data_IF_268355531742
#
_entry.id   IF_268355531742
#
_cell.length_a   1.000
_cell.length_b   1.000
_cell.length_c   1.000
_cell.angle_alpha   90.00
_cell.angle_beta   90.00
_cell.angle_gamma   90.00
#
_symmetry.space_group_name_H-M   'P 1'
#
loop_
_entity.id
_entity.type
_entity.pdbx_description
1 polymer ?
#
# COMPACT_ATOMS: atom_id res chain seq x y z
N UNK A 1 11.02 -14.43 -9.80
CA UNK A 1 10.89 -13.73 -8.39
C UNK A 1 11.45 -12.12 -8.99
N UNK A 2 10.87 -11.64 -8.71
CA UNK A 2 10.80 -10.31 -8.63
C UNK A 2 10.96 -9.43 -7.08
N UNK A 3 11.94 -9.14 -6.24
CA UNK A 3 11.89 -8.62 -5.13
C UNK A 3 11.16 -7.11 -4.86
N UNK A 4 9.59 -7.61 -5.23
CA UNK A 4 8.89 -6.24 -5.11
C UNK A 4 7.85 -6.81 -4.20
N UNK A 5 7.77 -8.23 -3.49
CA UNK A 5 6.80 -8.85 -2.96
C UNK A 5 6.99 -9.29 -1.72
N UNK A 6 6.85 -8.89 -0.59
CA UNK A 6 7.83 -9.03 0.88
C UNK A 6 6.14 -9.66 1.67
N UNK A 7 6.78 -10.63 2.60
CA UNK A 7 6.22 -11.32 3.84
C UNK A 7 6.59 -11.33 4.89
N UNK A 8 6.34 -11.27 6.28
CA UNK A 8 6.29 -11.89 7.45
C UNK A 8 5.96 -11.28 9.16
N UNK A 9 6.53 -11.04 9.95
CA UNK A 9 6.07 -10.54 10.92
C UNK A 9 6.43 -9.06 11.48
N UNK A 10 5.70 -8.61 12.14
CA UNK A 10 6.09 -7.24 12.50
C UNK A 10 6.78 -7.40 14.22
N UNK A 11 8.05 -6.48 14.04
CA UNK A 11 9.23 -7.22 15.46
C UNK A 11 8.19 -6.56 16.38
N UNK A 12 8.57 -7.33 17.92
CA UNK A 12 8.10 -6.91 19.02
C UNK A 12 6.57 -6.76 19.07
N UNK A 13 5.59 -7.14 17.99
CA UNK A 13 4.72 -7.78 18.13
C UNK A 13 3.73 -9.24 17.92
N UNK A 14 3.14 -10.07 18.70
CA UNK A 14 2.81 -11.39 19.26
C UNK A 14 2.10 -11.57 18.18
N UNK A 15 1.72 -12.80 17.49
CA UNK A 15 0.81 -12.69 16.11
C UNK A 15 0.23 -12.03 15.66
N UNK A 16 1.30 -11.35 14.81
CA UNK A 16 1.29 -10.14 13.89
C UNK A 16 1.47 -10.87 12.54
N UNK A 17 1.50 -10.53 11.36
CA UNK A 17 1.43 -10.62 9.95
C UNK A 17 1.51 -9.77 8.86
N UNK A 18 2.46 -9.85 7.89
CA UNK A 18 2.48 -8.85 6.85
C UNK A 18 2.63 -9.59 5.81
N UNK A 19 1.71 -8.80 4.65
CA UNK A 19 2.29 -8.94 3.35
C UNK A 19 1.97 -7.88 2.69
N UNK A 20 2.96 -7.17 1.79
CA UNK A 20 3.72 -5.73 1.12
C UNK A 20 3.54 -6.17 -0.26
N UNK A 21 3.34 -5.37 -1.56
CA UNK A 21 3.97 -5.73 -2.51
C UNK A 21 4.41 -4.06 -2.78
N UNK A 22 5.59 -3.55 -2.60
CA UNK A 22 6.51 -2.11 -3.66
C UNK A 22 6.32 -2.46 -5.22
N UNK A 23 5.44 -3.12 -5.62
CA UNK A 23 5.94 -2.89 -7.27
C UNK A 23 5.41 -2.36 -8.25
N UNK A 24 3.93 -1.24 -7.29
CA UNK A 24 3.26 -0.19 -7.98
C UNK A 24 2.87 0.76 -6.73
N UNK A 25 3.76 1.47 -6.05
CA UNK A 25 3.80 2.28 -4.96
C UNK A 25 3.18 0.76 -4.01
N UNK A 26 2.96 1.44 -2.53
CA UNK A 26 3.43 0.65 -1.39
C UNK A 26 1.88 -0.25 -0.60
N UNK A 27 1.23 -1.20 -1.51
CA UNK A 27 0.39 -1.67 -1.01
C UNK A 27 0.33 -2.95 -0.04
N UNK A 28 -0.85 -3.25 0.45
CA UNK A 28 -0.43 -4.93 1.61
C UNK A 28 -1.49 -4.51 2.71
N UNK A 29 -0.98 -5.60 3.23
CA UNK A 29 -1.85 -5.51 5.21
C UNK A 29 -0.81 -5.63 5.99
N UNK A 30 -1.41 -5.46 6.83
CA UNK A 30 -0.97 -5.61 8.60
C UNK A 30 -1.94 -6.48 9.55
N UNK A 31 -1.38 -7.52 9.74
CA UNK A 31 -2.61 -8.17 11.09
C UNK A 31 -1.88 -8.26 12.35
N UNK A 32 -2.81 -7.45 13.37
CA UNK A 32 -2.35 -7.54 14.34
C UNK A 32 -2.98 -7.74 15.40
N UNK A 33 -3.23 -9.23 16.42
CA UNK A 33 -4.02 -10.19 16.67
C UNK A 33 -5.62 -10.30 15.53
N UNK A 34 -6.62 -9.73 16.10
CA UNK A 34 -7.76 -10.08 15.24
C UNK A 34 -7.88 -8.71 14.50
N UNK A 35 -7.17 -7.48 14.40
CA UNK A 35 -7.40 -6.30 13.56
C UNK A 35 -6.64 -6.82 12.55
N UNK A 36 -7.11 -6.40 11.09
CA UNK A 36 -6.62 -6.07 9.87
C UNK A 36 -6.24 -4.14 9.35
N UNK A 37 -5.33 -4.45 8.84
CA UNK A 37 -4.92 -3.02 8.53
C UNK A 37 -5.03 -2.80 7.15
N UNK A 38 -5.46 -2.09 6.51
CA UNK A 38 -4.66 -1.81 4.56
C UNK A 38 -3.73 -0.94 4.57
N UNK A 39 -2.93 -0.87 3.79
CA UNK A 39 -1.63 0.08 3.09
C UNK A 39 -2.59 0.11 1.88
N UNK A 40 -3.23 0.82 1.19
CA UNK A 40 -3.11 1.65 -0.19
C UNK A 40 -2.69 3.14 -0.37
N UNK A 41 -2.16 3.23 -1.63
CA UNK A 41 -1.48 4.75 -2.17
C UNK A 41 -2.79 5.45 -1.84
N UNK A 42 -2.10 7.30 -1.11
CA UNK A 42 -2.93 8.17 -1.38
C UNK A 42 -3.22 8.69 -3.18
N UNK A 43 -4.70 8.87 -3.06
CA UNK A 43 -5.13 8.55 -4.42
C UNK A 43 -4.18 10.64 -4.60
N UNK A 44 -3.31 10.53 -5.49
CA UNK A 44 -3.42 12.30 -5.67
C UNK A 44 -3.97 12.62 -6.54
N UNK A 45 -5.08 13.51 -6.39
CA UNK A 45 -5.89 14.12 -7.13
C UNK A 45 -4.78 15.00 -7.64
N UNK A 46 -4.13 14.68 -8.70
CA UNK A 46 -3.92 15.69 -9.36
C UNK A 46 -4.86 16.61 -10.39
N UNK A 47 -5.06 17.46 -9.61
CA UNK A 47 -6.07 19.05 -10.00
C UNK A 47 -5.74 18.85 -11.55
N UNK A 48 -5.78 17.80 -12.58
CA UNK A 48 -5.74 18.27 -13.65
C UNK A 48 -6.60 19.08 -14.24
N UNK A 49 -6.84 20.45 -14.04
CA UNK A 49 -7.48 21.78 -14.17
C UNK A 49 -7.26 20.82 -16.11
N UNK A 50 -8.65 20.56 -16.80
CA UNK A 50 -7.64 20.31 -18.15
C UNK A 50 -7.99 21.80 -18.63
N UNK A 51 -6.75 21.82 -19.05
CA UNK A 51 -6.83 22.62 -20.36
C UNK A 51 -7.72 22.23 -21.70
N UNK A 52 -8.80 22.74 -21.18
CA UNK A 52 -10.09 22.85 -22.85
C UNK A 52 -9.02 24.02 -23.25
N UNK A 53 -7.93 23.88 -23.80
CA UNK A 53 -7.88 24.92 -24.42
C UNK A 53 -8.98 25.01 -25.96
N UNK A 54 -10.08 25.70 -25.78
CA UNK A 54 -10.57 26.04 -27.35
C UNK A 54 -9.83 26.69 -28.01
N UNK A 55 -9.56 26.14 -29.11
CA UNK A 55 -9.44 26.91 -30.64
C UNK A 55 -9.69 25.59 -31.71
#
# INVERSE_FOLDING_TARGET
HYGCHFSGDIQDQLSSKVALSACDGLRGFLQIGDIEYLIEPVKVIINLKMEQKHI
#
